data_IF_267039055742
#
_entry.id   IF_267039055742
#
_cell.length_a   1.000
_cell.length_b   1.000
_cell.length_c   1.000
_cell.angle_alpha   90.00
_cell.angle_beta   90.00
_cell.angle_gamma   90.00
#
_symmetry.space_group_name_H-M   'P 1'
#
loop_
_entity.id
_entity.type
_entity.pdbx_description
1 polymer ?
#
# COMPACT_ATOMS: atom_id res chain seq x y z
N UNK A 1 10.36 16.16 0.65
CA UNK A 1 8.94 15.67 0.94
C UNK A 1 8.50 15.23 -0.35
N UNK A 2 7.27 14.35 0.45
CA UNK A 2 6.26 13.50 -0.63
C UNK A 2 4.61 14.69 -0.66
N UNK A 3 5.16 16.12 -0.85
CA UNK A 3 3.56 17.15 -0.58
C UNK A 3 2.81 16.91 -2.39
N UNK A 4 3.80 16.86 -2.92
CA UNK A 4 3.40 16.97 -4.70
C UNK A 4 3.17 15.88 -5.19
N UNK A 5 3.89 14.72 -4.81
CA UNK A 5 3.06 13.42 -5.21
C UNK A 5 1.79 13.26 -4.92
N UNK A 6 1.67 13.02 -3.41
CA UNK A 6 0.52 13.20 -2.63
C UNK A 6 -0.39 13.76 -3.29
N UNK A 7 -0.59 15.12 -3.64
CA UNK A 7 -1.30 16.03 -4.68
C UNK A 7 -2.04 15.33 -5.78
N UNK A 8 -0.54 14.86 -6.25
CA UNK A 8 -1.21 14.15 -7.85
C UNK A 8 -1.90 13.10 -7.84
N UNK A 9 -1.36 12.01 -6.51
CA UNK A 9 -2.12 11.19 -6.35
C UNK A 9 -3.50 11.02 -6.49
N UNK A 10 -3.78 12.40 -5.28
CA UNK A 10 -5.44 12.94 -5.18
C UNK A 10 -6.03 13.48 -5.99
N UNK A 11 -5.24 13.75 -7.35
CA UNK A 11 -6.16 14.26 -8.41
C UNK A 11 -6.10 13.56 -9.52
N UNK A 12 -5.39 12.11 -9.16
CA UNK A 12 -5.90 10.66 -9.43
C UNK A 12 -4.90 10.78 -10.73
N UNK A 13 -3.76 12.02 -10.89
CA UNK A 13 -2.50 11.74 -12.04
C UNK A 13 -1.48 11.36 -11.39
N UNK A 14 -1.92 9.51 -11.48
CA UNK A 14 -1.31 8.94 -11.43
C UNK A 14 0.07 8.47 -12.55
N UNK A 15 0.49 9.27 -13.62
CA UNK A 15 1.48 9.10 -14.86
C UNK A 15 2.45 9.71 -14.11
N UNK A 16 1.83 11.54 -13.55
CA UNK A 16 2.47 12.41 -12.99
C UNK A 16 3.58 12.19 -11.70
N UNK A 17 2.40 11.41 -10.60
CA UNK A 17 2.89 10.57 -9.66
C UNK A 17 4.18 10.03 -9.54
N UNK A 18 3.49 8.57 -10.91
CA UNK A 18 4.95 7.81 -10.98
C UNK A 18 5.89 8.13 -11.78
N UNK A 19 6.40 9.55 -12.28
CA UNK A 19 7.38 9.95 -13.01
C UNK A 19 8.25 10.51 -11.69
N UNK A 20 7.55 11.33 -10.66
CA UNK A 20 8.48 11.82 -9.77
C UNK A 20 8.40 10.48 -8.59
N UNK A 21 8.05 10.08 -8.06
CA UNK A 21 8.10 8.89 -7.54
C UNK A 21 9.61 8.22 -7.40
N UNK A 22 9.58 7.65 -8.68
CA UNK A 22 10.73 6.84 -9.84
C UNK A 22 12.13 7.85 -9.59
N UNK A 23 12.26 9.13 -9.91
CA UNK A 23 13.28 9.90 -9.55
C UNK A 23 13.25 9.77 -8.09
N UNK A 24 12.58 9.75 -7.43
CA UNK A 24 12.94 9.86 -5.57
C UNK A 24 13.45 8.90 -5.11
N UNK A 25 12.88 7.68 -5.79
CA UNK A 25 13.45 6.20 -5.19
C UNK A 25 14.99 5.90 -5.68
N UNK A 26 15.43 6.58 -6.57
CA UNK A 26 16.40 6.31 -7.40
C UNK A 26 17.39 6.64 -6.63
N UNK A 27 17.28 8.10 -5.55
CA UNK A 27 18.16 8.41 -5.04
C UNK A 27 17.90 8.14 -3.31
N UNK A 28 16.94 7.78 -2.78
CA UNK A 28 16.81 7.74 -1.59
C UNK A 28 16.19 6.25 -0.87
N UNK A 29 16.03 5.53 -1.63
CA UNK A 29 15.23 4.20 -0.91
C UNK A 29 14.44 4.05 0.02
N UNK A 30 13.42 4.61 0.57
CA UNK A 30 12.75 4.82 1.36
C UNK A 30 11.56 4.18 1.49
N UNK A 31 10.74 3.71 2.82
CA UNK A 31 9.72 2.46 2.65
C UNK A 31 8.54 3.53 2.19
N UNK A 32 8.46 5.03 2.54
CA UNK A 32 7.70 5.74 2.21
C UNK A 32 7.15 5.81 0.66
N UNK A 33 8.26 5.74 -0.07
CA UNK A 33 8.30 6.18 -0.91
C UNK A 33 7.43 4.92 -2.18
N UNK A 34 8.21 3.63 -1.90
CA UNK A 34 7.90 2.22 -2.06
C UNK A 34 6.30 2.08 -1.56
N UNK A 35 5.85 2.48 -0.86
CA UNK A 35 4.58 1.97 -0.02
C UNK A 35 3.88 3.28 -0.89
N UNK A 36 4.33 4.57 -1.74
CA UNK A 36 3.54 5.48 -2.87
C UNK A 36 3.70 4.68 -3.93
N UNK A 37 4.71 4.53 -4.32
CA UNK A 37 4.65 3.73 -6.04
C UNK A 37 3.30 2.24 -6.06
N UNK A 38 3.83 1.49 -5.01
CA UNK A 38 2.94 0.50 -5.05
C UNK A 38 1.38 0.65 -5.15
N UNK A 39 0.88 1.70 -4.30
CA UNK A 39 0.07 2.75 -4.21
C UNK A 39 -0.30 2.81 -5.71
N UNK A 40 -0.05 3.53 -6.40
CA UNK A 40 -0.05 4.38 -7.44
C UNK A 40 0.07 3.13 -8.61
N UNK A 41 0.66 2.55 -8.44
CA UNK A 41 0.53 1.23 -9.54
C UNK A 41 -0.67 0.27 -9.52
N UNK A 42 -1.45 0.07 -7.73
CA UNK A 42 -2.35 -0.51 -7.84
C UNK A 42 -3.62 0.54 -8.12
N UNK A 43 -3.89 1.78 -8.18
CA UNK A 43 -4.52 2.26 -8.38
C UNK A 43 -4.45 2.13 -10.74
N UNK A 44 -3.67 1.74 -10.98
CA UNK A 44 -3.25 1.90 -12.64
C UNK A 44 -3.57 0.13 -12.76
N UNK A 45 -3.97 -0.76 -12.03
CA UNK A 45 -3.88 -1.69 -12.32
C UNK A 45 -2.85 -3.00 -12.40
N UNK A 46 -1.69 -1.80 -12.15
CA UNK A 46 -0.10 -2.80 -12.06
C UNK A 46 0.18 -3.69 -11.26
N UNK A 47 -0.88 -4.62 -11.17
CA UNK A 47 -0.87 -5.07 -9.50
C UNK A 47 0.38 -5.71 -9.24
N UNK A 48 1.19 -6.65 -10.21
CA UNK A 48 2.42 -7.18 -10.22
C UNK A 48 3.79 -6.06 -9.76
N UNK A 49 3.61 -5.09 -10.20
CA UNK A 49 4.94 -4.05 -10.16
C UNK A 49 4.31 -3.48 -8.68
N UNK A 50 3.11 -3.20 -8.68
CA UNK A 50 2.59 -2.68 -7.15
C UNK A 50 2.99 -3.93 -5.79
N UNK A 51 2.64 -5.34 -6.22
CA UNK A 51 3.29 -5.97 -4.77
C UNK A 51 4.62 -6.16 -4.53
N UNK A 52 5.73 -5.59 -5.57
CA UNK A 52 6.94 -5.68 -5.55
C UNK A 52 7.56 -4.78 -4.81
N UNK A 53 6.99 -3.58 -4.78
CA UNK A 53 7.26 -2.00 -4.29
C UNK A 53 6.73 -2.39 -2.83
N UNK A 54 5.17 -2.67 -2.57
CA UNK A 54 4.79 -3.13 -1.15
C UNK A 54 5.28 -4.10 -0.52
N UNK A 55 6.50 -4.69 -0.94
CA UNK A 55 7.22 -6.13 -0.37
C UNK A 55 8.17 -5.03 -0.07
N UNK A 56 9.25 -4.35 -0.96
CA UNK A 56 10.01 -3.43 -1.00
C UNK A 56 10.13 -2.74 0.22
N UNK A 57 8.63 -2.20 0.61
CA UNK A 57 8.14 -1.14 1.79
C UNK A 57 8.56 -1.92 2.55
N UNK A 58 7.99 -3.01 3.08
CA UNK A 58 8.14 -3.84 4.28
C UNK A 58 9.62 -4.56 4.45
N UNK A 59 10.15 -4.72 3.65
CA UNK A 59 11.42 -5.10 3.40
C UNK A 59 12.53 -4.13 4.11
N UNK A 60 12.21 -2.73 4.02
CA UNK A 60 12.70 -1.61 4.78
C UNK A 60 12.51 -1.08 5.92
N UNK A 61 11.18 -1.33 6.32
CA UNK A 61 10.23 -1.12 7.30
C UNK A 61 9.18 -2.08 7.22
N UNK A 62 9.36 -3.00 8.34
CA UNK A 62 8.41 -4.56 8.73
C UNK A 62 7.52 -3.90 9.20
N UNK A 63 7.10 -2.55 9.91
CA UNK A 63 6.28 -2.15 10.92
C UNK A 63 5.16 -0.98 10.45
N UNK A 64 5.78 -0.68 8.94
CA UNK A 64 4.96 0.23 7.94
C UNK A 64 3.82 0.03 8.04
N UNK A 65 2.78 0.51 8.72
CA UNK A 65 1.21 0.38 9.10
C UNK A 65 0.41 0.50 7.25
N UNK A 66 0.85 1.66 6.67
CA UNK A 66 -0.13 1.69 5.39
C UNK A 66 0.47 1.23 4.16
N UNK A 67 1.88 0.59 4.20
CA UNK A 67 2.19 -0.83 3.54
C UNK A 67 1.02 -1.86 3.86
N UNK A 68 1.51 -2.51 4.61
CA UNK A 68 0.72 -3.34 5.19
C UNK A 68 -1.16 -3.22 4.77
N UNK A 69 -1.63 -2.06 5.24
CA UNK A 69 -3.10 -2.14 4.63
C UNK A 69 -2.62 -2.06 3.28
N UNK A 70 -2.28 -1.46 2.60
CA UNK A 70 -2.35 -1.36 0.55
C UNK A 70 -1.77 -2.75 0.46
N UNK A 71 -0.78 -3.75 0.89
CA UNK A 71 -0.61 -4.73 0.69
C UNK A 71 -1.51 -5.66 0.46
N UNK A 72 -2.40 -5.71 2.06
CA UNK A 72 -3.25 -6.70 2.18
C UNK A 72 -5.06 -6.31 1.07
N UNK A 73 -4.74 -4.65 1.10
CA UNK A 73 -5.71 -3.93 0.08
C UNK A 73 -5.58 -4.88 -1.65
N UNK A 74 -4.50 -5.16 -2.20
CA UNK A 74 -3.72 -5.51 -3.23
C UNK A 74 -4.37 -7.01 -3.40
N UNK A 75 -4.07 -7.82 -2.22
CA UNK A 75 -4.48 -8.91 -2.15
C UNK A 75 -6.09 -9.38 -1.89
N UNK A 76 -6.77 -8.50 -1.01
CA UNK A 76 -8.38 -8.41 -1.07
C UNK A 76 -8.40 -8.49 -2.77
N UNK A 77 -8.03 -7.15 -3.80
CA UNK A 77 -8.74 -7.03 -5.18
C UNK A 77 -8.18 -7.97 -5.97
N UNK A 78 -6.72 -8.73 -5.57
CA UNK A 78 -6.49 -9.99 -6.55
C UNK A 78 -6.99 -11.55 -6.29
N UNK A 79 -7.73 -11.58 -5.30
CA UNK A 79 -8.53 -12.72 -5.07
C UNK A 79 -7.63 -13.60 -3.54
N UNK A 80 -5.92 -13.23 -3.63
CA UNK A 80 -5.45 -14.06 -2.56
C UNK A 80 -5.73 -13.55 -0.66
N UNK A 81 -7.04 -14.10 -0.71
CA UNK A 81 -7.57 -13.68 0.89
C UNK A 81 -7.04 -13.95 2.30
N UNK A 82 -6.03 -14.93 1.77
CA UNK A 82 -5.36 -15.95 2.78
C UNK A 82 -4.16 -14.90 3.48
N UNK A 83 -3.18 -13.85 2.35
CA UNK A 83 -2.40 -13.19 1.96
C UNK A 83 -3.01 -11.83 3.11
N UNK A 84 -4.40 -11.09 2.70
CA UNK A 84 -4.95 -10.11 2.76
C UNK A 84 -5.36 -10.18 4.79
N UNK A 85 -5.73 -11.47 4.99
CA UNK A 85 -5.50 -11.84 6.49
C UNK A 85 -4.27 -11.72 7.02
N UNK A 86 -3.36 -11.95 6.80
CA UNK A 86 -1.86 -12.10 7.23
C UNK A 86 -1.40 -11.01 7.27
N UNK A 87 -1.43 -9.78 6.46
CA UNK A 87 -1.58 -8.21 6.57
C UNK A 87 -2.50 -7.75 7.88
N UNK A 88 -3.53 -8.46 7.94
CA UNK A 88 -4.32 -7.97 8.61
C UNK A 88 -4.21 -8.13 10.27
N UNK A 89 -3.81 -9.67 10.53
CA UNK A 89 -3.19 -9.75 11.51
C UNK A 89 -1.77 -8.98 11.77
N UNK A 90 -1.02 -8.77 11.36
CA UNK A 90 0.03 -8.06 11.06
C UNK A 90 -0.30 -7.01 11.88
N UNK A 91 -1.31 -5.99 11.29
CA UNK A 91 -1.91 -4.59 11.67
C UNK A 91 -2.42 -4.79 13.22
N UNK A 92 -3.00 -6.13 13.56
CA UNK A 92 -3.43 -6.28 15.35
C UNK A 92 -2.63 -6.16 16.11
N UNK A 93 -0.88 -6.52 15.61
CA UNK A 93 -0.01 -6.66 16.18
C UNK A 93 0.45 -5.01 16.57
N UNK A 94 0.43 -4.60 15.70
CA UNK A 94 0.94 -3.25 15.31
C UNK A 94 -0.21 -2.35 16.28
N UNK A 95 -0.93 -2.29 16.13
CA UNK A 95 -2.49 -1.31 16.54
C UNK A 95 -3.00 -2.15 17.67
N UNK A 96 -3.11 -2.91 18.94
CA UNK A 96 -3.60 -3.28 20.13
C UNK A 96 -4.46 -2.67 20.50
N UNK A 97 -4.52 -1.00 20.19
CA UNK A 97 -5.75 -0.16 20.56
C UNK A 97 -6.74 0.27 19.21
N UNK A 98 -6.38 -0.35 18.41
CA UNK A 98 -6.85 -0.16 16.73
C UNK A 98 -6.17 1.16 16.25
N UNK A 99 -6.21 0.93 15.10
CA UNK A 99 -5.63 2.14 13.60
C UNK A 99 -6.19 2.57 12.70
N UNK A 100 -6.45 3.37 11.86
CA UNK A 100 -7.15 3.74 10.51
C UNK A 100 -6.63 2.45 9.83
N UNK A 101 -4.90 2.08 9.28
CA UNK A 101 -5.25 0.82 8.79
C UNK A 101 -5.59 -0.22 8.82
N UNK A 102 -5.71 -0.53 10.23
CA UNK A 102 -6.34 -2.14 10.53
C UNK A 102 -7.86 -1.81 10.68
N UNK A 103 -8.75 -0.58 10.34
CA UNK A 103 -10.31 -0.34 10.08
C UNK A 103 -10.06 -0.73 8.51
N UNK A 104 -9.53 0.43 7.95
CA UNK A 104 -9.74 0.26 6.49
C UNK A 104 -9.49 -1.23 5.79
N UNK A 105 -8.59 -2.08 5.96
CA UNK A 105 -8.47 -3.14 5.27
C UNK A 105 -8.97 -4.12 6.10
N UNK A 106 -9.26 -4.01 7.30
CA UNK A 106 -10.35 -5.33 7.80
C UNK A 106 -12.07 -4.67 6.83
N UNK A 107 -12.45 -3.50 6.74
CA UNK A 107 -13.47 -3.01 6.20
C UNK A 107 -13.32 -3.75 4.44
N UNK A 108 -12.28 -3.63 3.89
CA UNK A 108 -11.67 -4.17 2.86
C UNK A 108 -12.45 -5.46 2.32
N UNK A 109 -11.65 -6.57 3.62
CA UNK A 109 -11.92 -7.92 3.36
C UNK A 109 -13.22 -7.68 3.70
N UNK A 110 -13.97 -7.75 4.86
CA UNK A 110 -15.63 -7.84 4.74
C UNK A 110 -16.16 -6.94 3.54
N UNK A 111 -16.16 -6.47 2.95
CA UNK A 111 -16.96 -5.84 1.55
C UNK A 111 -16.64 -7.16 0.67
N UNK A 112 -15.48 -7.61 0.34
CA UNK A 112 -15.25 -7.97 -0.72
C UNK A 112 -16.16 -9.98 -0.30
N UNK A 113 -15.98 -10.21 0.79
CA UNK A 113 -16.91 -11.29 1.04
C UNK A 113 -18.33 -11.44 0.98
N UNK A 114 -18.67 -10.43 1.47
CA UNK A 114 -20.32 -9.99 1.17
C UNK A 114 -21.07 -9.59 -0.33
N UNK A 115 -19.96 -9.84 -1.08
CA UNK A 115 -20.21 -9.82 -2.77
C UNK A 115 -20.02 -10.88 -3.31
#
# INVERSE_FOLDING_TARGET
>A
DLTAVKAKIKAKDYAGALAELRDIAEDTQQADVYNLLGFTLRKTGDYKTALTYYTKALELKPDHKAAREYLGELYVETGDMNKAKEQLASLTQLCPSGCEELEDLQKAIDTKVTK
#
